data_IF_530546607081
#
_entry.id   IF_530546607081
#
_cell.length_a   1.000
_cell.length_b   1.000
_cell.length_c   1.000
_cell.angle_alpha   90.00
_cell.angle_beta   90.00
_cell.angle_gamma   90.00
#
_symmetry.space_group_name_H-M   'P 1'
#
loop_
_entity.id
_entity.type
_entity.pdbx_description
1 polymer ?
#
# COMPACT_ATOMS: atom_id res chain seq x y z
N UNK A 1 15.11 -13.79 15.68
CA UNK A 1 15.64 -12.76 16.26
C UNK A 1 14.33 -11.63 15.51
N UNK A 2 13.63 -10.96 16.16
CA UNK A 2 12.50 -9.63 15.33
C UNK A 2 12.87 -8.43 15.28
N UNK A 3 13.00 -7.41 14.07
CA UNK A 3 12.99 -6.54 13.83
C UNK A 3 12.13 -5.50 14.78
N UNK A 4 12.71 -4.15 15.03
CA UNK A 4 11.62 -3.72 15.29
C UNK A 4 10.99 -2.33 14.50
N UNK A 5 9.52 -2.07 14.74
CA UNK A 5 9.53 -1.24 13.45
C UNK A 5 9.86 0.28 13.76
N UNK A 6 10.05 0.82 12.74
CA UNK A 6 10.83 2.60 12.75
C UNK A 6 10.38 3.24 12.10
N UNK A 7 10.13 4.51 12.69
CA UNK A 7 9.47 5.98 11.69
C UNK A 7 8.15 5.80 10.95
N UNK A 8 7.30 4.80 11.63
CA UNK A 8 5.97 4.49 11.57
C UNK A 8 4.72 5.80 11.86
N UNK A 9 5.45 6.50 12.45
CA UNK A 9 4.90 7.96 12.53
C UNK A 9 5.01 8.91 12.03
N UNK A 10 6.13 8.73 10.98
CA UNK A 10 6.52 9.67 9.52
C UNK A 10 6.33 9.00 8.19
N UNK A 11 5.53 7.82 8.13
CA UNK A 11 5.21 7.26 7.20
C UNK A 11 6.84 6.70 5.91
N UNK A 12 7.78 6.00 7.27
CA UNK A 12 8.87 5.49 6.69
C UNK A 12 9.39 4.44 6.91
N UNK A 13 8.24 3.35 7.47
CA UNK A 13 8.70 2.20 7.91
C UNK A 13 8.26 1.52 7.04
N UNK A 14 8.94 -0.45 6.98
CA UNK A 14 9.09 -1.19 5.80
C UNK A 14 7.65 -0.80 5.31
N UNK A 15 7.35 -0.94 3.47
CA UNK A 15 6.59 -1.06 2.90
C UNK A 15 5.39 0.41 3.30
N UNK A 16 6.32 1.24 3.46
CA UNK A 16 5.52 2.61 3.54
C UNK A 16 5.41 3.88 2.70
N UNK A 17 6.93 3.61 2.04
CA UNK A 17 7.39 4.34 0.83
C UNK A 17 6.90 4.51 -0.41
N UNK A 18 6.38 5.49 -0.63
CA UNK A 18 4.99 5.22 -1.92
C UNK A 18 6.23 6.71 -3.07
N UNK A 19 6.84 7.85 -2.15
CA UNK A 19 6.89 8.96 -2.76
C UNK A 19 6.46 9.43 -4.14
N UNK A 20 6.78 10.08 -5.19
CA UNK A 20 6.07 10.86 -5.96
C UNK A 20 6.55 10.03 -7.75
N UNK A 21 5.28 9.38 -7.97
CA UNK A 21 6.37 8.60 -9.00
C UNK A 21 5.31 8.20 -10.26
N UNK A 22 5.53 8.42 -11.48
CA UNK A 22 4.60 9.02 -12.33
C UNK A 22 4.24 7.29 -13.36
N UNK A 23 3.20 6.94 -13.07
CA UNK A 23 2.79 5.26 -13.37
C UNK A 23 2.75 5.23 -14.53
N UNK A 24 3.62 4.34 -15.48
CA UNK A 24 3.75 4.20 -17.06
C UNK A 24 2.56 3.04 -17.45
N UNK A 25 2.59 2.24 -16.38
CA UNK A 25 1.84 0.87 -16.60
C UNK A 25 0.58 0.72 -16.50
N UNK A 26 0.15 2.05 -16.25
CA UNK A 26 -1.73 1.95 -15.96
C UNK A 26 -1.83 1.01 -14.74
N UNK A 27 -0.85 0.76 -13.80
CA UNK A 27 -1.13 -0.25 -12.57
C UNK A 27 -1.85 0.31 -11.68
N UNK A 28 -2.27 1.87 -11.47
CA UNK A 28 -2.95 1.96 -10.81
C UNK A 28 -4.67 1.97 -11.00
N UNK A 29 -4.87 2.39 -12.07
CA UNK A 29 -6.29 2.15 -12.73
C UNK A 29 -6.52 0.75 -12.77
N UNK A 30 -6.03 -0.20 -13.02
CA UNK A 30 -6.49 -1.46 -12.94
C UNK A 30 -5.93 -1.85 -11.59
N UNK A 31 -5.69 -1.75 -10.47
CA UNK A 31 -6.25 -1.59 -9.15
C UNK A 31 -7.08 -1.13 -8.65
N UNK A 32 -7.40 -0.05 -9.01
CA UNK A 32 -8.61 1.35 -8.52
C UNK A 32 -9.81 -0.16 -9.04
N UNK A 33 -10.28 -0.22 -10.54
CA UNK A 33 -11.44 -0.97 -10.77
C UNK A 33 -11.73 -2.80 -10.24
N UNK A 34 -10.35 -3.14 -9.36
CA UNK A 34 -10.30 -4.76 -9.14
C UNK A 34 -10.74 -4.44 -7.28
N UNK A 35 -10.64 -3.29 -6.76
CA UNK A 35 -11.40 -2.95 -5.42
C UNK A 35 -12.16 -3.03 -5.11
N UNK A 36 -13.30 -2.59 -5.74
CA UNK A 36 -14.77 -2.36 -5.83
C UNK A 36 -15.30 -4.35 -5.77
N UNK A 37 -14.78 -5.27 -5.26
CA UNK A 37 -15.39 -6.66 -5.23
C UNK A 37 -14.91 -7.43 -4.12
N UNK A 38 -14.49 -6.86 -3.15
CA UNK A 38 -13.54 -7.08 -1.84
C UNK A 38 -14.44 -6.98 -0.30
N UNK A 39 -15.94 -7.33 0.23
CA UNK A 39 -16.61 -7.22 1.26
C UNK A 39 -15.93 -8.79 1.87
N UNK A 40 -14.67 -8.51 2.45
CA UNK A 40 -14.48 -9.73 3.75
C UNK A 40 -15.80 -9.11 4.71
N UNK A 41 -16.45 -9.84 4.91
CA UNK A 41 -17.22 -9.90 5.94
C UNK A 41 -15.62 -10.32 7.31
N UNK A 42 -15.62 -9.52 8.38
CA UNK A 42 -15.02 -9.76 9.62
C UNK A 42 -15.73 -10.68 10.32
N UNK A 43 -15.39 -11.64 10.63
CA UNK A 43 -16.31 -12.23 12.20
C UNK A 43 -16.02 -11.46 13.01
#
# INVERSE_FOLDING_TARGET
IVRKTRGDDIDAACGQLVGEVIDRTKRTMKNRMQQDGISVKMV
#
